data_IF_302014875625
#
_entry.id   IF_302014875625
#
_cell.length_a   1.000
_cell.length_b   1.000
_cell.length_c   1.000
_cell.angle_alpha   90.00
_cell.angle_beta   90.00
_cell.angle_gamma   90.00
#
_symmetry.space_group_name_H-M   'P 1'
#
loop_
_entity.id
_entity.type
_entity.pdbx_description
1 polymer ?
#
# COMPACT_ATOMS: atom_id res chain seq x y z
N UNK A 1 29.98 11.93 -25.57
CA UNK A 1 29.71 12.60 -24.34
C UNK A 1 28.69 11.55 -23.87
N UNK A 2 28.69 11.70 -22.89
CA UNK A 2 27.79 11.39 -21.91
C UNK A 2 26.71 12.67 -20.82
N UNK A 3 25.33 12.26 -21.12
CA UNK A 3 24.26 13.34 -21.41
C UNK A 3 24.35 13.08 -19.90
N UNK A 4 24.24 14.55 -18.85
CA UNK A 4 23.90 14.78 -17.46
C UNK A 4 22.15 13.96 -17.91
N UNK A 5 22.08 13.40 -16.79
CA UNK A 5 20.59 13.01 -16.73
C UNK A 5 19.83 13.99 -15.96
N UNK A 6 18.93 14.47 -16.35
CA UNK A 6 18.24 15.67 -16.11
C UNK A 6 16.90 15.18 -15.72
N UNK A 7 15.90 16.28 -15.00
CA UNK A 7 14.39 15.89 -14.51
C UNK A 7 13.80 16.95 -15.55
N UNK A 8 13.37 16.16 -16.96
CA UNK A 8 12.96 17.09 -18.34
C UNK A 8 11.65 17.20 -17.94
N UNK A 9 11.12 15.85 -17.51
CA UNK A 9 9.76 15.65 -16.91
C UNK A 9 9.57 15.11 -15.64
N UNK A 10 8.58 16.10 -14.53
CA UNK A 10 8.22 15.64 -13.34
C UNK A 10 7.14 15.15 -13.54
N UNK A 11 5.95 14.64 -13.08
CA UNK A 11 4.96 14.22 -13.20
C UNK A 11 4.39 13.89 -11.17
N UNK A 12 4.45 14.93 -10.36
CA UNK A 12 4.44 14.63 -9.16
C UNK A 12 3.17 13.71 -9.08
N UNK A 13 2.75 12.45 -9.04
CA UNK A 13 1.43 11.81 -8.49
C UNK A 13 1.28 12.24 -7.24
N UNK A 14 0.51 12.73 -6.80
CA UNK A 14 -0.13 13.06 -5.02
C UNK A 14 -0.54 11.58 -5.03
N UNK A 15 -0.75 10.71 -4.12
CA UNK A 15 -1.26 9.67 -3.75
C UNK A 15 -0.78 8.16 -4.05
N UNK A 16 -0.50 8.13 -4.96
CA UNK A 16 0.16 6.58 -5.65
C UNK A 16 1.40 6.46 -6.77
N UNK A 17 1.91 5.49 -6.78
CA UNK A 17 2.75 5.13 -7.68
C UNK A 17 2.78 3.53 -8.41
N UNK A 18 3.81 3.71 -9.38
CA UNK A 18 3.47 2.31 -10.15
C UNK A 18 4.20 1.39 -9.99
N UNK A 19 4.10 0.24 -9.70
CA UNK A 19 5.40 -0.77 -9.80
C UNK A 19 4.87 -2.23 -10.25
N UNK A 20 6.22 -3.15 -10.68
CA UNK A 20 5.60 -4.33 -11.29
C UNK A 20 5.67 -5.28 -10.30
N UNK A 21 4.18 -6.10 -9.98
CA UNK A 21 4.15 -7.43 -8.60
C UNK A 21 5.60 -8.03 -8.86
N UNK A 22 6.06 -8.57 -7.39
CA UNK A 22 7.49 -9.66 -7.64
C UNK A 22 6.47 -11.03 -7.42
N UNK A 23 5.41 -11.15 -6.90
CA UNK A 23 4.59 -12.15 -6.78
C UNK A 23 3.06 -12.41 -7.27
N UNK A 24 2.65 -13.01 -7.43
CA UNK A 24 1.10 -13.16 -7.67
C UNK A 24 0.17 -12.67 -6.61
N UNK A 25 -0.94 -11.93 -6.90
CA UNK A 25 -1.92 -11.86 -5.87
C UNK A 25 -3.08 -13.03 -5.86
N UNK A 26 -2.88 -13.69 -4.34
CA UNK A 26 -3.75 -14.74 -4.36
C UNK A 26 -4.89 -14.36 -4.34
N UNK A 27 -5.97 -15.10 -4.86
CA UNK A 27 -7.34 -14.76 -4.55
C UNK A 27 -8.01 -15.00 -3.37
N UNK A 28 -7.34 -15.21 -2.31
CA UNK A 28 -7.29 -15.13 -0.85
C UNK A 28 -8.17 -13.76 -0.19
N UNK A 29 -6.45 -12.60 -1.08
CA UNK A 29 -6.37 -11.34 -1.07
C UNK A 29 -6.96 -10.16 -1.78
N UNK A 30 -8.10 -10.90 -2.79
CA UNK A 30 -8.62 -10.01 -3.09
C UNK A 30 -10.05 -9.49 -2.12
N UNK A 31 -10.38 -8.05 -2.27
CA UNK A 31 -11.07 -7.33 -1.28
C UNK A 31 -11.03 -7.16 0.21
N UNK A 32 -9.60 -7.21 0.06
CA UNK A 32 -8.88 -6.22 1.13
C UNK A 32 -7.47 -5.66 0.85
N UNK A 33 -7.43 -4.46 2.26
CA UNK A 33 -6.06 -3.37 1.81
C UNK A 33 -5.37 -4.28 2.39
N UNK A 34 -3.96 -4.34 1.77
CA UNK A 34 -2.67 -4.84 1.97
C UNK A 34 -1.90 -4.12 1.71
N UNK A 35 -0.62 -3.88 2.51
CA UNK A 35 0.33 -2.65 3.23
C UNK A 35 1.68 -3.86 2.00
N UNK A 36 2.33 -2.49 1.45
CA UNK A 36 3.38 -3.20 0.07
C UNK A 36 4.47 -2.29 0.30
N UNK A 37 5.94 -3.05 0.30
CA UNK A 37 6.55 -2.17 0.11
C UNK A 37 7.50 -2.40 -1.20
N UNK A 38 8.89 -2.13 -1.90
CA UNK A 38 9.56 -3.12 -3.08
C UNK A 38 10.41 -3.65 -2.15
N UNK A 39 11.09 -4.79 -3.36
CA UNK A 39 11.90 -5.40 -3.01
C UNK A 39 13.40 -4.67 -3.58
N UNK A 40 14.30 -5.24 -3.23
CA UNK A 40 15.97 -4.68 -4.05
C UNK A 40 15.71 -4.25 -4.95
N UNK A 41 14.96 -5.16 -6.16
CA UNK A 41 14.82 -5.07 -7.71
C UNK A 41 14.01 -4.05 -8.06
N UNK A 42 13.45 -3.29 -7.13
CA UNK A 42 12.16 -2.12 -7.05
C UNK A 42 10.80 -2.97 -7.27
N UNK A 43 10.63 -3.77 -7.22
CA UNK A 43 9.10 -4.67 -7.26
C UNK A 43 8.35 -4.90 -6.33
N UNK A 44 7.07 -4.79 -6.66
CA UNK A 44 6.16 -3.98 -5.59
C UNK A 44 6.25 -5.78 -4.27
N UNK A 45 6.48 -5.77 -3.32
CA UNK A 45 6.14 -6.87 -2.22
C UNK A 45 5.03 -6.85 -1.48
N UNK A 46 4.50 -7.42 -1.01
CA UNK A 46 3.51 -7.84 0.23
C UNK A 46 4.49 -7.62 1.43
N UNK A 47 4.08 -6.02 2.42
CA UNK A 47 4.89 -6.23 3.51
C UNK A 47 6.01 -5.22 3.31
N UNK A 48 6.85 -5.38 4.19
CA UNK A 48 7.86 -4.15 3.96
C UNK A 48 9.44 -4.36 2.78
N UNK A 49 9.36 -5.70 2.37
CA UNK A 49 10.13 -5.44 1.45
C UNK A 49 12.01 -4.89 2.03
N UNK A 50 12.66 -4.60 1.04
CA UNK A 50 13.94 -3.83 0.95
C UNK A 50 13.36 -2.52 1.69
N UNK A 51 12.55 -1.95 0.92
CA UNK A 51 12.45 -0.28 0.71
C UNK A 51 11.82 0.14 2.87
N UNK A 52 11.31 -0.86 3.11
CA UNK A 52 9.90 -0.90 4.66
C UNK A 52 8.57 -0.61 3.40
N UNK A 53 7.81 -0.77 4.51
CA UNK A 53 6.51 -0.39 3.90
C UNK A 53 5.84 1.10 2.69
N UNK A 54 5.70 1.05 1.91
CA UNK A 54 5.49 2.33 1.19
C UNK A 54 4.08 3.01 1.16
N UNK A 55 2.93 1.97 0.92
CA UNK A 55 1.82 2.13 0.71
C UNK A 55 0.96 0.89 0.77
N UNK A 56 -0.42 1.18 0.70
CA UNK A 56 -1.33 0.47 0.09
C UNK A 56 -1.79 -0.63 -1.09
N UNK A 57 -1.86 -1.66 -1.23
CA UNK A 57 -3.05 -2.06 -2.60
C UNK A 57 -4.19 -2.81 -2.47
N UNK A 58 -4.71 -2.33 -3.35
CA UNK A 58 -6.09 -2.95 -3.13
C UNK A 58 -6.68 -3.90 -4.35
N UNK A 59 -7.30 -4.54 -4.41
CA UNK A 59 -7.62 -5.60 -5.61
C UNK A 59 -8.80 -6.04 -5.62
N UNK A 60 -9.81 -5.80 -6.34
CA UNK A 60 -10.87 -6.13 -6.49
C UNK A 60 -10.65 -7.40 -7.62
N UNK A 61 -10.43 -7.89 -8.55
CA UNK A 61 -10.45 -8.50 -9.58
C UNK A 61 -9.43 -9.92 -9.47
N UNK A 62 -9.46 -10.78 -9.60
CA UNK A 62 -8.72 -11.56 -10.09
C UNK A 62 -7.22 -12.04 -11.04
N UNK A 63 -6.35 -12.26 -10.45
CA UNK A 63 -5.44 -12.24 -11.93
C UNK A 63 -4.64 -11.98 -11.75
N UNK A 64 -4.07 -11.33 -11.25
CA UNK A 64 -2.69 -10.36 -10.96
C UNK A 64 -1.92 -11.39 -10.92
N UNK A 65 -1.04 -11.52 -11.76
CA UNK A 65 0.57 -12.14 -12.09
C UNK A 65 1.74 -11.62 -11.57
N UNK A 66 2.88 -11.85 -10.92
CA UNK A 66 4.38 -11.31 -11.50
C UNK A 66 4.01 -11.16 -12.63
N UNK A 67 5.10 -9.37 -12.75
CA UNK A 67 5.21 -8.78 -13.72
C UNK A 67 4.23 -7.99 -14.36
N UNK A 68 3.15 -7.65 -13.56
CA UNK A 68 1.85 -6.85 -13.85
C UNK A 68 2.28 -6.05 -12.83
N UNK A 69 1.62 -4.44 -13.60
CA UNK A 69 1.85 -3.41 -13.20
C UNK A 69 0.68 -2.91 -12.16
N UNK A 70 0.74 -2.60 -11.07
CA UNK A 70 0.21 -2.23 -10.10
C UNK A 70 0.16 -1.31 -9.54
N UNK A 71 -0.72 -0.23 -8.57
CA UNK A 71 -0.79 0.92 -8.04
C UNK A 71 -0.39 1.03 -6.71
N UNK A 72 0.48 1.37 -6.34
CA UNK A 72 0.37 1.82 -4.60
C UNK A 72 0.14 2.92 -4.10
N UNK A 73 -0.90 2.72 -3.21
CA UNK A 73 -1.49 4.23 -2.67
C UNK A 73 -0.80 4.67 -1.69
N UNK A 74 -0.30 5.75 -1.73
CA UNK A 74 0.60 6.60 -0.53
C UNK A 74 -0.47 7.48 0.60
N UNK A 75 -1.45 7.98 -0.07
CA UNK A 75 -2.24 8.83 0.47
C UNK A 75 -3.89 8.91 -0.88
N UNK A 76 -4.83 9.51 -0.04
CA UNK A 76 -5.78 9.55 -0.42
C UNK A 76 -7.15 9.33 0.47
N UNK A 77 -8.36 8.53 -0.12
CA UNK A 77 -9.28 8.39 0.81
C UNK A 77 -9.90 6.91 0.20
N UNK A 78 -10.06 5.90 0.97
CA UNK A 78 -10.34 4.58 0.19
C UNK A 78 -11.67 4.19 1.17
N UNK A 79 -12.53 3.67 0.04
CA UNK A 79 -14.09 3.07 0.70
C UNK A 79 -14.52 2.36 -0.10
N UNK A 80 -15.51 1.14 0.15
CA UNK A 80 -15.06 0.94 1.98
C UNK A 80 -13.54 0.48 2.39
N UNK A 81 -13.45 0.64 3.97
CA UNK A 81 -11.54 0.25 4.22
C UNK A 81 -12.35 -1.28 4.68
N UNK A 82 -11.86 -2.20 4.59
CA UNK A 82 -11.53 -3.10 4.85
C UNK A 82 -9.78 -4.15 5.15
N UNK A 83 -9.81 -4.52 6.70
CA UNK A 83 -9.03 -4.63 6.97
C UNK A 83 -7.91 -6.41 6.00
N UNK A 84 -7.03 -6.71 6.60
CA UNK A 84 -6.57 -7.94 5.86
C UNK A 84 -7.21 -9.27 6.72
N UNK A 85 -7.82 -9.37 8.21
CA UNK A 85 -8.19 -9.70 8.41
C UNK A 85 -9.99 -10.14 7.73
N UNK A 86 -10.22 -9.21 7.00
CA UNK A 86 -11.99 -9.16 6.35
C UNK A 86 -12.38 -8.24 7.18
N UNK A 87 -11.88 -7.54 8.14
CA UNK A 87 -12.95 -7.09 8.71
C UNK A 87 -13.27 -5.48 8.98
N UNK A 88 -14.31 -4.37 8.51
CA UNK A 88 -14.20 -3.11 8.47
C UNK A 88 -13.78 -2.55 9.28
N UNK A 89 -13.17 -1.28 8.60
CA UNK A 89 -12.89 -0.07 9.86
C UNK A 89 -13.75 0.16 10.40
N UNK A 90 -13.02 -0.09 11.90
CA UNK A 90 -14.15 1.11 13.19
C UNK A 90 -13.18 2.51 12.82
N UNK A 91 -15.02 3.71 12.96
CA UNK A 91 -14.71 4.91 12.99
C UNK A 91 -13.64 5.37 14.16
N UNK A 92 -12.57 6.50 14.51
CA UNK A 92 -12.09 6.84 14.47
C UNK A 92 -10.53 6.18 15.31
N UNK A 93 -10.68 5.04 14.53
CA UNK A 93 -9.47 3.96 14.88
C UNK A 93 -8.20 4.40 13.67
N UNK A 94 -7.13 4.67 14.70
CA UNK A 94 -5.85 4.37 13.41
C UNK A 94 -5.61 2.92 13.09
N UNK A 95 -5.02 3.22 11.85
CA UNK A 95 -4.49 1.76 11.57
C UNK A 95 -3.19 1.48 11.12
N UNK A 96 -2.85 0.46 11.49
CA UNK A 96 -1.04 0.73 10.51
C UNK A 96 -0.19 -0.86 10.00
N UNK A 97 0.07 -0.21 9.25
CA UNK A 97 0.58 -1.28 8.59
C UNK A 97 2.29 -2.44 8.36
N UNK A 98 2.16 -3.53 8.65
CA UNK A 98 3.17 -4.49 9.29
C UNK A 98 4.01 -5.20 8.30
N UNK A 99 5.55 -5.37 8.88
CA UNK A 99 6.21 -6.03 7.71
C UNK A 99 5.95 -7.21 6.71
N UNK A 100 4.68 -7.94 7.57
CA UNK A 100 4.23 -9.12 6.80
C UNK A 100 2.71 -8.73 5.78
N UNK A 101 2.63 -7.32 5.68
CA UNK A 101 1.47 -6.77 4.63
C UNK A 101 0.27 -6.59 5.50
N UNK A 102 0.23 -7.29 6.72
CA UNK A 102 -1.24 -6.83 7.54
C UNK A 102 -1.20 -5.62 7.72
N UNK A 103 -2.84 -5.45 7.79
CA UNK A 103 -2.92 -3.96 8.08
C UNK A 103 -4.06 -4.08 9.31
N UNK A 104 -3.97 -3.44 10.53
CA UNK A 104 -4.58 -3.81 11.77
C UNK A 104 -4.56 -2.44 12.89
N UNK A 105 -5.37 -2.51 14.12
CA UNK A 105 -4.65 -1.42 14.71
C UNK A 105 -3.97 -1.19 15.54
N UNK A 106 -3.15 -2.28 15.99
CA UNK A 106 -1.75 -2.42 16.71
C UNK A 106 -0.91 -1.52 16.13
N UNK A 107 -0.28 -0.42 16.85
CA UNK A 107 0.70 0.43 16.33
C UNK A 107 1.79 0.07 16.56
N UNK A 108 2.40 -1.41 17.26
CA UNK A 108 3.58 -1.82 17.61
C UNK A 108 4.31 -2.32 16.69
N UNK A 109 5.76 -2.16 16.25
CA UNK A 109 6.49 -2.18 14.72
C UNK A 109 5.77 -2.12 13.66
N UNK A 110 4.71 -1.06 13.97
CA UNK A 110 4.01 -1.01 12.33
C UNK A 110 3.76 0.64 11.81
N UNK A 111 3.86 0.86 10.83
CA UNK A 111 3.55 2.24 9.71
C UNK A 111 2.43 2.59 10.01
N UNK A 112 2.31 3.98 10.43
CA UNK A 112 0.55 4.79 10.43
C UNK A 112 0.04 4.72 8.87
N UNK A 113 -0.52 4.30 8.51
CA UNK A 113 -1.35 4.00 7.36
C UNK A 113 -2.20 5.60 6.88
N UNK A 114 -3.26 5.28 8.44
CA UNK A 114 -4.32 6.36 8.30
C UNK A 114 -5.39 5.96 9.24
N UNK A 115 -6.40 6.38 9.28
CA UNK A 115 -7.73 6.53 10.20
C UNK A 115 -8.95 6.49 9.28
N UNK A 116 -10.04 5.83 10.20
CA UNK A 116 -11.17 5.98 9.41
C UNK A 116 -12.27 6.75 10.08
N UNK A 117 -12.94 6.87 9.20
CA UNK A 117 -14.36 8.55 9.29
C UNK A 117 -15.42 7.87 9.69
N UNK A 118 -16.06 8.82 10.18
CA UNK A 118 -17.57 8.55 10.75
C UNK A 118 -18.52 7.52 9.57
N UNK A 119 -17.89 7.42 8.77
CA UNK A 119 -18.72 6.99 7.16
C UNK A 119 -18.07 5.75 6.68
N UNK A 120 -17.10 5.28 7.55
CA UNK A 120 -16.48 4.57 6.97
C UNK A 120 -15.17 4.44 6.09
N UNK A 121 -14.87 5.16 5.81
CA UNK A 121 -14.08 5.67 4.58
C UNK A 121 -12.71 5.83 5.57
N UNK A 122 -11.24 4.92 4.48
CA UNK A 122 -9.72 5.47 5.53
C UNK A 122 -9.36 6.64 4.61
N UNK A 123 -9.02 7.42 5.50
CA UNK A 123 -7.76 8.55 5.29
C UNK A 123 -6.78 8.18 5.05
N UNK A 124 -6.24 7.46 3.93
CA UNK A 124 -4.86 7.28 3.73
C UNK A 124 -3.77 8.44 3.72
N UNK A 125 -2.93 7.96 4.62
CA UNK A 125 -1.73 8.67 4.67
C UNK A 125 -0.19 8.01 5.56
N UNK A 126 0.12 7.49 4.59
CA UNK A 126 1.43 6.23 5.05
C UNK A 126 2.69 6.82 5.34
N UNK A 127 3.19 6.84 6.82
CA UNK A 127 4.19 7.01 7.46
C UNK A 127 5.14 6.64 7.95
N UNK A 128 6.26 6.67 8.11
CA UNK A 128 7.15 6.11 8.81
C UNK A 128 7.02 6.06 10.17
N UNK A 129 7.40 5.07 10.66
CA UNK A 129 7.67 5.23 12.84
C UNK A 129 8.40 6.05 12.93
N UNK A 130 8.24 7.18 13.23
CA UNK A 130 8.89 7.81 14.51
C UNK A 130 10.26 7.82 14.72
#
# INVERSE_FOLDING_TARGET
MALKPRIDKSDPKVGSFRAGLAADILDADINKVWFYGLNSSGLAVKGAGATGGLGVVIRTKKGELAGDIIDIHTAGELYPFVTTAGVAGIPGTKYYGHADGTIDAVATAGFYVGCVTSDGRLILRVQEPA
#
